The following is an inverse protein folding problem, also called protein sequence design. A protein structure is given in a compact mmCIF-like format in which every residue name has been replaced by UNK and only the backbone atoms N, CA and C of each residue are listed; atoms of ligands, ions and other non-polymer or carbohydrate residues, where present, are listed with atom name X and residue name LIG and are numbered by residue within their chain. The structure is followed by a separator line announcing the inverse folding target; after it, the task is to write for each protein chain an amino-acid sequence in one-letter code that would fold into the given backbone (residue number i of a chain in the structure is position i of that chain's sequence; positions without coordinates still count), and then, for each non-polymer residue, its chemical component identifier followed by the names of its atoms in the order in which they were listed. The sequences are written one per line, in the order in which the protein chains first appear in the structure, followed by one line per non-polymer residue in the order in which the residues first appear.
data_IF_238304283863
#
_entry.id   IF_238304283863
#
_cell.length_a   1.000
_cell.length_b   1.000
_cell.length_c   1.000
_cell.angle_alpha   90.00
_cell.angle_beta   90.00
_cell.angle_gamma   90.00
#
_symmetry.space_group_name_H-M   'P 1'
#
loop_
_entity.id
_entity.type
_entity.pdbx_description
1 polymer ?
#
# COMPACT_ATOMS: atom_id res chain seq x y z
N UNK A 1 -3.70 4.45 13.46
CA UNK A 1 -3.55 3.12 13.59
C UNK A 1 -3.96 2.41 12.34
N UNK A 2 -3.26 1.99 11.81
CA UNK A 2 -3.50 1.63 10.33
C UNK A 2 -4.83 0.61 10.87
N UNK A 3 -6.08 0.17 9.80
CA UNK A 3 -6.55 -0.77 9.90
C UNK A 3 -6.10 -2.34 9.56
N UNK A 4 -5.17 -2.99 9.44
CA UNK A 4 -4.61 -3.87 8.70
C UNK A 4 -3.04 -4.27 9.34
N UNK A 5 -2.18 -3.43 9.93
CA UNK A 5 -0.82 -3.36 10.11
C UNK A 5 -0.84 -2.98 11.88
N UNK A 6 -0.39 -3.49 12.74
CA UNK A 6 0.08 -3.30 13.72
C UNK A 6 1.53 -2.98 13.88
N UNK A 7 2.00 -2.01 15.16
CA UNK A 7 3.21 -1.21 14.90
C UNK A 7 3.53 -1.63 16.52
N UNK A 8 4.96 -2.69 16.61
CA UNK A 8 5.77 -2.76 17.95
C UNK A 8 6.99 -1.64 18.41
N UNK A 9 6.70 -0.71 18.97
CA UNK A 9 8.06 -0.23 18.82
C UNK A 9 8.48 -0.78 20.46
N UNK A 10 9.83 -1.34 20.04
CA UNK A 10 10.91 -2.02 21.15
C UNK A 10 12.00 -0.69 21.66
N UNK A 11 12.30 0.27 20.57
CA UNK A 11 13.26 1.37 21.15
C UNK A 11 12.69 2.40 19.93
N UNK A 12 12.43 3.80 20.97
CA UNK A 12 11.64 4.77 20.05
C UNK A 12 13.10 5.57 19.50
N UNK A 13 12.47 5.88 18.16
CA UNK A 13 13.99 6.73 17.23
C UNK A 13 14.14 8.43 17.91
N UNK A 14 14.83 9.28 17.95
CA UNK A 14 15.08 9.94 18.38
C UNK A 14 15.75 10.85 17.36
N UNK A 15 15.63 12.23 16.65
CA UNK A 15 16.56 12.79 15.66
C UNK A 15 17.85 12.54 15.07
N UNK A 16 18.79 11.95 16.32
CA UNK A 16 20.25 11.49 15.62
C UNK A 16 20.02 10.12 15.81
N UNK A 17 19.04 8.83 15.67
CA UNK A 17 18.89 7.63 15.84
C UNK A 17 18.09 7.13 15.24
N UNK A 18 17.71 5.74 14.64
CA UNK A 18 16.98 5.02 14.58
C UNK A 18 16.33 4.29 15.66
N UNK A 19 15.13 3.83 15.52
CA UNK A 19 14.86 3.85 16.54
C UNK A 19 14.04 1.81 16.20
N UNK A 20 13.62 0.90 16.74
CA UNK A 20 13.92 -0.44 16.91
C UNK A 20 12.28 -0.91 16.77
N UNK A 21 11.60 -1.68 15.85
CA UNK A 21 10.48 -2.35 16.26
C UNK A 21 9.95 -3.05 15.50
N UNK A 22 8.88 -3.30 15.02
CA UNK A 22 8.28 -4.92 14.04
C UNK A 22 6.47 -3.75 13.74
N UNK A 23 6.19 -4.35 12.58
CA UNK A 23 5.22 -4.42 11.77
C UNK A 23 4.38 -6.03 12.14
N UNK A 24 3.23 -5.74 13.15
CA UNK A 24 2.78 -7.05 12.81
C UNK A 24 1.68 -7.06 11.93
N UNK A 25 1.55 -8.24 10.53
CA UNK A 25 0.75 -7.80 9.89
C UNK A 25 -0.85 -8.83 10.09
N UNK A 26 -1.76 -8.52 10.51
CA UNK A 26 -2.88 -8.89 10.66
C UNK A 26 -3.87 -9.59 9.55
N UNK A 27 -4.86 -10.07 9.85
CA UNK A 27 -5.62 -11.16 8.74
C UNK A 27 -7.22 -10.27 8.74
N UNK A 28 -6.86 -8.63 9.12
CA UNK A 28 -7.51 -8.02 9.03
C UNK A 28 -7.85 -7.13 7.79
N UNK A 29 -9.10 -7.16 6.80
CA UNK A 29 -9.31 -6.16 5.91
C UNK A 29 -10.04 -4.64 5.96
N UNK A 30 -9.71 -4.09 4.92
CA UNK A 30 -10.64 -2.88 5.24
C UNK A 30 -10.97 -2.27 3.69
N UNK A 31 -12.27 -2.07 3.52
CA UNK A 31 -12.98 -1.72 2.12
C UNK A 31 -13.97 -0.46 2.39
N UNK A 32 -13.46 0.32 1.93
CA UNK A 32 -14.83 1.45 1.25
C UNK A 32 -14.31 2.49 2.65
N UNK A 33 -13.19 2.59 3.00
CA UNK A 33 -12.62 2.98 4.12
C UNK A 33 -13.12 2.89 5.59
N UNK A 34 -14.02 1.94 5.90
CA UNK A 34 -14.37 1.55 6.92
C UNK A 34 -13.74 1.35 7.85
N UNK A 35 -12.61 0.99 7.76
CA UNK A 35 -11.75 0.54 8.81
C UNK A 35 -11.65 -0.72 9.18
N UNK A 36 -11.73 -1.23 10.32
CA UNK A 36 -11.48 -2.91 10.41
C UNK A 36 -12.76 -3.66 10.27
N UNK A 37 -12.89 -4.50 9.04
CA UNK A 37 -14.29 -5.38 8.90
C UNK A 37 -14.88 -6.04 10.21
N UNK A 38 -16.02 -7.34 10.06
CA UNK A 38 -16.63 -7.76 11.06
C UNK A 38 -15.76 -9.04 11.26
N UNK A 39 -15.43 -9.22 10.08
CA UNK A 39 -14.68 -10.67 9.91
C UNK A 39 -12.98 -10.70 9.16
N UNK A 40 -11.94 -11.75 9.18
CA UNK A 40 -10.98 -11.37 8.87
C UNK A 40 -10.76 -12.53 7.85
N UNK A 41 -9.65 -12.56 7.10
CA UNK A 41 -9.43 -13.01 5.82
C UNK A 41 -7.63 -14.16 6.03
N UNK A 42 -8.31 -15.20 6.64
CA UNK A 42 -7.40 -16.07 7.25
C UNK A 42 -6.02 -16.09 5.94
N UNK A 43 -4.62 -15.50 7.11
CA UNK A 43 -3.57 -15.85 6.29
C UNK A 43 -3.36 -14.63 5.19
N UNK A 44 -4.30 -13.82 4.82
CA UNK A 44 -3.74 -12.75 4.58
C UNK A 44 -2.46 -11.67 5.27
N UNK A 45 -2.80 -11.88 6.10
CA UNK A 45 -1.35 -11.18 7.12
C UNK A 45 -0.05 -11.84 6.66
N UNK A 46 0.08 -12.98 6.51
CA UNK A 46 1.17 -13.29 6.29
C UNK A 46 1.81 -14.04 5.13
N UNK A 47 0.74 -13.77 4.41
CA UNK A 47 1.10 -13.77 2.81
C UNK A 47 1.71 -12.24 2.69
N UNK A 48 0.89 -11.30 2.94
CA UNK A 48 1.67 -9.60 2.69
C UNK A 48 2.86 -9.93 3.54
N UNK A 49 3.09 -10.42 4.30
CA UNK A 49 4.92 -9.97 5.40
C UNK A 49 5.26 -10.64 4.52
N UNK A 50 5.16 -12.16 3.81
CA UNK A 50 6.07 -13.24 3.03
C UNK A 50 6.60 -12.10 2.06
N UNK A 51 5.84 -11.55 1.06
CA UNK A 51 5.70 -10.86 -0.14
C UNK A 51 6.61 -9.54 0.02
N UNK A 52 6.17 -8.78 1.17
CA UNK A 52 6.86 -7.24 1.63
C UNK A 52 8.17 -7.40 1.65
N UNK A 53 8.60 -8.76 2.93
CA UNK A 53 10.30 -9.32 3.05
C UNK A 53 10.70 -9.59 1.56
N UNK A 54 10.60 -10.77 1.20
CA UNK A 54 11.26 -11.11 -0.26
C UNK A 54 11.72 -9.33 -1.04
N UNK A 55 10.70 -8.67 -1.31
CA UNK A 55 10.76 -7.57 -1.98
C UNK A 55 12.14 -6.91 -1.47
N UNK A 56 11.64 -6.59 0.24
CA UNK A 56 13.04 -5.42 1.05
C UNK A 56 14.04 -6.47 0.52
N UNK A 57 14.19 -7.38 0.87
CA UNK A 57 15.08 -8.77 0.66
C UNK A 57 15.89 -8.13 -1.07
N UNK A 58 15.30 -8.46 -1.99
CA UNK A 58 15.50 -8.04 -3.45
C UNK A 58 15.82 -6.76 -3.61
N UNK A 59 15.64 -5.29 -3.03
CA UNK A 59 16.30 -3.97 -3.18
C UNK A 59 17.33 -4.10 -2.31
N UNK A 60 17.48 -4.59 -0.95
CA UNK A 60 19.06 -4.49 -0.49
C UNK A 60 20.43 -5.41 -1.39
N UNK A 61 19.90 -6.60 -2.09
CA UNK A 61 20.25 -6.98 -3.14
C UNK A 61 20.65 -6.15 -3.95
N UNK A 62 20.04 -5.34 -4.50
CA UNK A 62 20.28 -4.11 -5.68
C UNK A 62 21.01 -2.85 -4.73
N UNK A 63 21.50 -3.00 -3.52
CA UNK A 63 21.71 -2.17 -3.20
C UNK A 63 20.82 -0.99 -2.45
N UNK A 64 19.80 -0.57 -2.83
CA UNK A 64 18.96 0.13 -2.15
C UNK A 64 18.60 -0.10 -0.97
N UNK A 65 18.84 0.98 -0.15
CA UNK A 65 18.93 0.98 1.09
C UNK A 65 17.07 0.74 2.23
N UNK A 66 16.75 0.39 2.42
CA UNK A 66 15.31 -0.15 3.47
C UNK A 66 15.74 0.35 4.94
N UNK A 67 14.35 0.05 5.69
CA UNK A 67 14.37 0.02 7.07
C UNK A 67 14.23 -1.29 7.21
N UNK A 68 13.90 -2.44 6.33
CA UNK A 68 13.84 -3.83 6.51
C UNK A 68 15.20 -4.40 7.56
N UNK A 69 14.49 -5.33 8.20
CA UNK A 69 15.84 -6.42 9.13
C UNK A 69 15.71 -7.65 9.25
N UNK A 70 14.59 -8.47 8.75
CA UNK A 70 14.08 -9.58 8.46
C UNK A 70 12.73 -9.83 9.02
N UNK A 71 12.26 -11.07 9.03
CA UNK A 71 11.30 -11.45 9.32
C UNK A 71 11.32 -11.75 10.59
N UNK A 72 10.44 -12.00 11.64
CA UNK A 72 10.70 -12.57 13.15
C UNK A 72 10.16 -14.03 13.33
N UNK A 73 10.88 -15.05 13.29
CA UNK A 73 11.02 -16.35 12.86
C UNK A 73 11.19 -17.08 14.22
N UNK A 74 10.35 -17.83 14.95
CA UNK A 74 10.83 -18.55 16.19
C UNK A 74 11.50 -17.37 17.20
N UNK A 75 10.68 -16.30 17.17
CA UNK A 75 11.53 -15.06 18.23
C UNK A 75 12.31 -14.55 17.67
N UNK A 76 13.13 -15.10 17.10
CA UNK A 76 14.73 -14.43 16.28
C UNK A 76 14.11 -13.71 14.95
N UNK A 77 15.30 -13.19 14.48
CA UNK A 77 14.99 -11.85 13.44
C UNK A 77 16.29 -12.18 11.95
N UNK A 78 15.31 -12.60 11.24
CA UNK A 78 16.85 -13.33 9.93
C UNK A 78 15.54 -13.07 8.92
N UNK A 79 16.51 -13.56 7.60
CA UNK A 79 16.00 -14.04 6.37
C UNK A 79 14.81 -14.49 6.15
N UNK A 80 13.79 -14.47 4.75
CA UNK A 80 12.95 -14.87 4.74
C UNK A 80 12.77 -16.59 4.53
N UNK A 81 14.10 -16.90 3.73
CA UNK A 81 14.54 -17.94 3.28
C UNK A 81 14.80 -18.86 4.85
N UNK A 82 15.12 -18.69 5.82
CA UNK A 82 14.90 -19.18 7.15
C UNK A 82 13.76 -19.64 7.61
N UNK A 83 12.90 -18.90 7.55
CA UNK A 83 11.17 -19.09 8.10
C UNK A 83 10.59 -20.19 7.62
N UNK A 84 10.36 -21.01 8.59
CA UNK A 84 10.16 -22.40 8.41
C UNK A 84 8.34 -22.51 8.18
N UNK A 85 7.92 -21.73 8.94
CA UNK A 85 6.45 -20.90 8.47
C UNK A 85 6.13 -19.77 7.74
N UNK A 86 4.78 -19.21 7.20
CA UNK A 86 4.89 -17.94 7.14
C UNK A 86 4.91 -17.08 7.93
N UNK A 87 6.05 -16.01 7.92
CA UNK A 87 5.77 -15.06 9.03
C UNK A 87 4.80 -14.00 8.95
N UNK A 88 4.17 -13.61 10.28
CA UNK A 88 3.62 -12.37 10.38
C UNK A 88 4.03 -11.04 11.17
N UNK A 89 5.44 -11.30 11.39
CA UNK A 89 6.12 -10.23 11.78
C UNK A 89 7.42 -9.79 10.79
N UNK A 90 7.60 -8.50 10.83
CA UNK A 90 8.52 -7.91 10.06
C UNK A 90 9.74 -6.95 10.80
N UNK A 91 11.00 -7.21 11.25
CA UNK A 91 11.43 -6.66 12.00
C UNK A 91 12.10 -4.95 11.59
N UNK A 92 11.47 -4.19 11.70
CA UNK A 92 12.10 -2.99 11.28
C UNK A 92 12.88 -1.53 11.92
N UNK A 93 13.65 -1.23 11.10
CA UNK A 93 14.49 0.20 11.80
C UNK A 93 13.31 1.26 11.84
N UNK A 94 13.19 1.86 12.88
CA UNK A 94 11.86 3.09 13.18
C UNK A 94 12.28 4.27 12.93
N UNK A 95 12.05 5.48 12.17
CA UNK A 95 11.77 6.48 12.13
C UNK A 95 11.24 7.22 12.65
N UNK A 96 10.99 8.66 12.84
CA UNK A 96 10.59 9.38 13.61
C UNK A 96 8.88 10.06 13.22
N UNK A 97 7.92 10.42 13.40
CA UNK A 97 6.89 10.54 12.85
C UNK A 97 6.48 12.18 13.67
N UNK A 98 7.30 13.29 13.72
CA UNK A 98 6.87 14.08 14.73
C UNK A 98 5.31 14.72 13.90
N UNK A 99 4.55 15.40 15.15
CA UNK A 99 3.70 16.07 14.73
C UNK A 99 3.39 16.77 13.13
N UNK A 100 2.44 17.12 12.50
CA UNK A 100 2.63 18.11 11.47
C UNK A 100 1.59 19.43 11.81
N UNK A 101 1.61 20.26 12.52
CA UNK A 101 0.79 21.68 13.12
C UNK A 101 0.27 21.89 11.69
N UNK A 102 -1.29 22.05 12.04
CA UNK A 102 -1.87 22.88 10.90
C UNK A 102 -2.80 24.03 11.43
N UNK A 103 -3.17 25.22 10.50
CA UNK A 103 -4.19 25.81 10.96
C UNK A 103 -5.43 25.88 9.36
N UNK A 104 -6.54 24.94 9.62
CA UNK A 104 -7.53 24.59 9.01
C UNK A 104 -6.53 23.66 7.35
N UNK A 105 -6.47 24.51 6.56
CA UNK A 105 -5.42 23.87 5.21
C UNK A 105 -3.99 24.07 5.16
N UNK A 106 -3.44 25.11 6.39
CA UNK A 106 -2.47 25.08 5.85
C UNK A 106 -1.84 24.51 6.85
N UNK A 107 -0.70 23.87 6.46
CA UNK A 107 0.50 22.86 7.46
C UNK A 107 1.97 23.33 7.53
N UNK A 108 1.87 23.10 8.70
CA UNK A 108 3.08 23.67 9.05
C UNK A 108 4.67 22.43 9.00
N UNK A 109 5.26 22.21 7.38
CA UNK A 109 6.39 21.62 7.38
C UNK A 109 7.49 21.88 7.65
N UNK A 110 7.88 23.28 8.09
CA UNK A 110 8.77 23.84 8.70
C UNK A 110 8.71 23.32 10.28
N UNK A 111 7.71 23.49 10.84
CA UNK A 111 8.18 23.20 12.19
C UNK A 111 8.12 21.27 12.44
N UNK A 112 7.34 20.82 11.33
CA UNK A 112 7.85 19.38 11.42
C UNK A 112 8.69 18.69 11.37
N UNK A 113 9.71 19.60 10.21
CA UNK A 113 10.86 19.17 9.83
C UNK A 113 12.24 19.63 11.53
N UNK A 114 11.67 20.68 11.79
CA UNK A 114 12.61 21.65 12.71
C UNK A 114 12.62 20.42 14.34
N UNK A 115 11.14 19.30 14.10
CA UNK A 115 10.96 18.50 15.13
C UNK A 115 11.75 17.57 14.53
N UNK A 116 11.87 17.14 13.70
CA UNK A 116 12.33 15.58 13.17
C UNK A 116 13.68 15.84 12.80
N UNK A 117 14.68 16.57 12.61
CA UNK A 117 16.49 17.12 12.38
C UNK A 117 16.77 16.32 11.42
N UNK A 118 17.66 15.17 11.71
CA UNK A 118 18.22 14.25 10.55
C UNK A 118 17.63 13.15 10.47
N UNK A 119 15.77 12.55 10.93
CA UNK A 119 15.76 11.68 11.13
C UNK A 119 14.44 11.53 11.24
N UNK A 120 13.05 11.35 9.83
CA UNK A 120 11.67 11.01 10.13
C UNK A 120 11.53 10.21 8.56
N UNK A 121 10.75 10.07 8.72
CA UNK A 121 9.91 9.82 7.66
C UNK A 121 8.95 10.89 6.68
N UNK A 122 9.57 10.94 5.57
CA UNK A 122 8.99 11.66 4.35
C UNK A 122 7.83 11.50 4.16
N UNK A 123 6.97 12.88 4.54
CA UNK A 123 5.23 13.33 4.45
C UNK A 123 4.71 13.35 2.93
N UNK A 124 5.68 12.15 2.80
CA UNK A 124 4.60 12.19 0.76
C UNK A 124 4.56 10.46 1.14
N UNK A 125 3.25 9.89 0.42
CA UNK A 125 3.29 8.80 -0.47
C UNK A 125 3.96 8.83 -1.92
N UNK A 126 5.28 8.14 -2.30
CA UNK A 126 5.49 8.40 -3.70
C UNK A 126 4.40 6.99 -4.56
N UNK A 127 3.78 7.13 -5.36
CA UNK A 127 2.83 6.97 -6.18
C UNK A 127 3.71 6.40 -7.97
N UNK A 128 3.65 5.01 -7.92
CA UNK A 128 4.08 5.38 -9.58
C UNK A 128 2.97 4.11 -10.20
N UNK A 129 2.60 4.14 -11.77
CA UNK A 129 1.78 3.54 -12.73
C UNK A 129 2.17 3.48 -13.55
N UNK A 130 2.03 1.97 -13.95
CA UNK A 130 2.41 0.95 -15.45
C UNK A 130 0.95 1.45 -16.46
N UNK A 131 -0.30 1.19 -15.53
CA UNK A 131 -1.71 1.36 -16.27
C UNK A 131 -2.73 2.64 -15.61
N UNK A 132 -3.15 3.35 -16.26
CA UNK A 132 -4.45 3.58 -15.61
C UNK A 132 -5.75 3.60 -16.57
N UNK A 133 -6.09 2.70 -15.42
CA UNK A 133 -7.60 2.50 -15.71
C UNK A 133 -8.90 3.27 -15.59
N UNK A 134 -9.95 3.33 -16.12
CA UNK A 134 -10.66 4.45 -16.06
C UNK A 134 -11.57 5.13 -14.94
N UNK A 135 -11.37 4.54 -14.20
CA UNK A 135 -11.43 5.08 -12.59
C UNK A 135 -10.08 5.78 -11.98
N UNK A 136 -9.50 5.87 -12.96
CA UNK A 136 -7.99 6.53 -12.07
C UNK A 136 -7.83 7.97 -12.47
N UNK A 137 -7.78 9.06 -10.77
CA UNK A 137 -7.72 10.41 -10.93
C UNK A 137 -6.71 10.94 -11.83
N UNK A 138 -5.53 10.22 -12.63
CA UNK A 138 -4.72 10.36 -13.34
C UNK A 138 -5.84 11.22 -14.76
N UNK A 139 -6.66 10.62 -15.10
CA UNK A 139 -7.44 10.97 -15.96
C UNK A 139 -7.84 12.69 -16.50
N UNK A 140 -8.42 12.86 -14.88
CA UNK A 140 -8.74 14.69 -14.79
C UNK A 140 -7.61 15.23 -14.70
N UNK A 141 -6.78 15.13 -14.42
CA UNK A 141 -5.25 15.62 -14.18
C UNK A 141 -4.29 15.82 -15.46
N UNK A 142 -4.80 15.42 -16.74
CA UNK A 142 -3.62 15.11 -18.06
C UNK A 142 -4.43 14.42 -18.98
N UNK A 143 -4.13 14.96 -20.29
CA UNK A 143 -4.31 14.42 -21.60
C UNK A 143 -3.83 13.14 -21.88
N UNK A 144 -3.97 12.10 -22.70
CA UNK A 144 -2.80 10.82 -22.79
C UNK A 144 -1.72 11.06 -23.35
N UNK A 145 -1.56 12.29 -24.32
CA UNK A 145 -0.36 13.09 -24.74
C UNK A 145 1.05 13.26 -23.55
N UNK A 146 0.38 13.91 -22.86
CA UNK A 146 1.24 14.51 -21.56
C UNK A 146 1.71 12.91 -20.94
N UNK A 147 1.32 11.67 -21.03
CA UNK A 147 2.13 10.44 -20.53
C UNK A 147 2.68 9.77 -21.80
N UNK A 148 2.57 10.47 -22.63
CA UNK A 148 3.39 9.81 -24.25
C UNK A 148 3.10 8.65 -24.45
N UNK A 149 1.33 8.62 -24.61
CA UNK A 149 0.21 7.98 -25.67
C UNK A 149 0.23 8.57 -26.49
N UNK A 150 -0.14 8.35 -28.08
CA UNK A 150 -0.54 8.88 -29.32
C UNK A 150 -2.19 8.63 -29.21
N UNK A 151 -3.01 9.51 -28.54
CA UNK A 151 -4.63 9.50 -27.98
C UNK A 151 -4.84 10.81 -27.88
N UNK A 152 -6.04 11.51 -28.25
CA UNK A 152 -5.96 12.63 -28.09
C UNK A 152 -6.94 12.70 -26.83
N UNK A 153 -7.80 11.60 -26.77
CA UNK A 153 -8.72 11.57 -25.60
C UNK A 153 -8.85 9.58 -24.81
N UNK A 154 -8.98 9.51 -23.33
CA UNK A 154 -8.98 8.17 -22.77
C UNK A 154 -9.84 7.84 -23.18
N UNK A 155 -9.06 6.24 -23.53
CA UNK A 155 -10.35 5.38 -24.30
C UNK A 155 -11.13 4.50 -23.17
N UNK A 156 -12.62 4.31 -22.72
CA UNK A 156 -13.12 3.60 -21.88
C UNK A 156 -12.57 1.92 -21.35
N UNK A 157 -11.49 1.96 -21.41
CA UNK A 157 -10.68 0.92 -21.30
C UNK A 157 -9.51 1.12 -20.21
N UNK A 158 -8.81 0.42 -19.63
CA UNK A 158 -7.71 0.16 -19.20
C UNK A 158 -6.34 0.44 -19.94
N UNK A 159 -5.58 1.39 -20.11
CA UNK A 159 -4.61 2.15 -20.63
C UNK A 159 -3.27 1.84 -20.46
N UNK A 160 -2.44 0.57 -20.71
CA UNK A 160 -0.62 0.28 -20.26
C UNK A 160 -0.11 2.09 -21.34
N UNK A 161 1.12 2.51 -19.68
CA UNK A 161 1.78 3.49 -19.99
C UNK A 161 3.06 2.92 -20.65
N UNK A 162 3.57 3.97 -21.70
CA UNK A 162 5.23 3.12 -22.48
C UNK A 162 5.85 3.46 -21.37
N UNK A 163 5.79 4.43 -20.27
CA UNK A 163 6.86 4.59 -19.24
C UNK A 163 6.04 4.89 -17.76
N UNK A 164 6.32 4.24 -17.16
CA UNK A 164 6.02 4.74 -15.43
C UNK A 164 6.03 5.72 -14.91
N UNK A 165 4.69 6.55 -14.87
CA UNK A 165 4.43 7.82 -14.68
C UNK A 165 4.40 8.17 -12.60
N UNK A 166 5.80 8.56 -12.54
CA UNK A 166 5.41 8.70 -10.96
C UNK A 166 4.86 9.93 -10.63
N UNK A 167 4.36 9.97 -8.92
CA UNK A 167 3.31 11.08 -8.45
C UNK A 167 3.69 11.20 -7.47
N UNK A 168 3.78 12.23 -6.34
CA UNK A 168 3.49 12.56 -5.54
C UNK A 168 2.06 13.12 -4.66
N UNK A 169 1.72 12.73 -3.14
CA UNK A 169 0.66 13.15 -2.60
C UNK A 169 1.22 13.43 -1.19
N UNK A 170 0.48 14.00 -0.23
CA UNK A 170 1.16 14.53 0.86
C UNK A 170 0.39 13.41 1.68
N UNK A 171 1.24 13.26 2.78
CA UNK A 171 0.63 12.05 3.67
C UNK A 171 0.66 13.03 5.14
N UNK A 172 -0.32 12.55 5.76
CA UNK A 172 -0.74 13.19 7.83
C UNK A 172 -1.87 14.47 7.48
N UNK A 173 -1.41 14.80 6.16
CA UNK A 173 -2.68 15.87 5.75
C UNK A 173 -4.44 15.33 6.11
N UNK A 174 -5.12 15.94 6.67
CA UNK A 174 -6.74 15.49 6.75
C UNK A 174 -7.04 14.61 5.72
N UNK A 175 -6.65 15.30 4.33
CA UNK A 175 -6.55 14.24 2.89
C UNK A 175 -5.76 14.48 2.16
N UNK A 176 -5.04 13.49 1.63
CA UNK A 176 -4.11 13.25 0.63
C UNK A 176 -4.66 14.29 -0.32
N UNK A 177 -3.45 14.75 -0.90
CA UNK A 177 -3.57 15.77 -2.68
C UNK A 177 -2.39 15.47 -3.35
N UNK A 178 -2.43 15.16 -4.77
CA UNK A 178 -1.37 15.48 -5.24
C UNK A 178 -0.82 16.37 -5.66
N UNK A 179 0.36 16.18 -5.61
CA UNK A 179 1.39 17.79 -5.81
C UNK A 179 1.86 18.32 -7.22
N UNK A 180 2.34 19.01 -7.17
CA UNK A 180 3.85 19.75 -8.31
C UNK A 180 4.78 19.44 -7.40
N UNK A 181 5.92 19.28 -8.32
CA UNK A 181 7.30 18.84 -8.24
C UNK A 181 7.95 20.08 -7.28
N UNK A 182 7.88 21.03 -7.38
CA UNK A 182 8.62 22.30 -6.79
C UNK A 182 7.11 22.04 -5.08
N UNK A 183 6.42 21.74 -5.15
CA UNK A 183 5.40 21.57 -3.27
C UNK A 183 5.64 19.82 -2.70
N UNK A 184 6.04 18.97 -3.41
CA UNK A 184 6.96 17.77 -3.22
C UNK A 184 8.06 18.45 -2.39
N UNK A 185 9.39 18.82 -3.05
CA UNK A 185 10.32 18.73 -2.60
C UNK A 185 10.37 19.69 -1.59
N UNK A 186 9.66 21.32 -1.30
CA UNK A 186 9.77 21.44 -0.49
C UNK A 186 8.94 20.33 1.26
N UNK A 187 7.75 19.73 0.87
CA UNK A 187 7.48 19.02 2.09
C UNK A 187 8.80 17.74 2.28
N UNK A 188 8.84 17.48 1.37
CA UNK A 188 10.05 16.29 1.19
C UNK A 188 11.52 16.83 2.58
N UNK A 189 11.49 18.09 2.66
CA UNK A 189 12.63 18.83 3.27
C UNK A 189 14.20 18.60 2.90
N UNK A 190 14.45 17.95 3.68
CA UNK A 190 15.65 17.37 3.46
C UNK A 190 16.06 16.36 1.78
N UNK A 191 15.42 15.81 1.88
CA UNK A 191 15.47 14.42 1.05
C UNK A 191 15.12 15.02 -0.39
N UNK A 192 15.68 15.06 -1.45
CA UNK A 192 15.88 14.90 -3.08
C UNK A 192 14.71 14.70 -3.62
N UNK A 193 13.56 14.85 -4.10
CA UNK A 193 12.51 14.60 -5.01
C UNK A 193 12.96 13.91 -6.40
N UNK A 194 13.73 14.27 -6.24
CA UNK A 194 14.86 13.67 -7.56
C UNK A 194 15.33 12.41 -7.70
N UNK A 195 16.10 11.71 -6.01
CA UNK A 195 15.93 10.77 -5.51
C UNK A 195 15.04 10.21 -4.99
N UNK A 196 13.92 10.47 -4.15
CA UNK A 196 12.67 10.06 -4.39
C UNK A 196 11.88 9.22 -5.52
N UNK A 197 12.12 10.07 -6.65
CA UNK A 197 11.52 9.61 -7.91
C UNK A 197 12.44 8.34 -8.71
N UNK A 198 13.65 8.66 -7.93
CA UNK A 198 14.65 7.34 -8.94
C UNK A 198 14.08 6.36 -7.65
N UNK A 199 14.41 6.17 -7.16
CA UNK A 199 13.82 4.86 -5.60
C UNK A 199 12.85 4.37 -6.21
N UNK A 200 11.96 5.27 -6.40
CA UNK A 200 10.24 4.59 -6.98
C UNK A 200 10.38 4.50 -8.07
N UNK A 201 11.14 4.81 -9.03
CA UNK A 201 10.86 3.99 -10.54
C UNK A 201 11.77 2.46 -10.25
N UNK A 202 12.73 2.18 -9.64
CA UNK A 202 14.08 1.38 -9.55
C UNK A 202 12.60 0.12 -8.31
N UNK A 203 12.00 0.94 -7.83
CA UNK A 203 11.18 -0.55 -6.83
C UNK A 203 9.87 -0.83 -7.72
N UNK A 204 9.59 0.15 -8.64
CA UNK A 204 8.69 -0.28 -9.41
C UNK A 204 9.30 -0.97 -10.79
N UNK A 205 10.43 -1.13 -11.14
CA UNK A 205 11.10 -1.78 -12.15
C UNK A 205 11.29 -3.36 -11.38
N UNK A 206 11.65 -3.18 -10.12
CA UNK A 206 11.85 -5.05 -9.31
C UNK A 206 10.75 -5.62 -8.96
N UNK A 207 9.54 -4.64 -8.91
CA UNK A 207 7.94 -5.23 -8.22
C UNK A 207 7.37 -5.74 -9.58
N UNK A 208 7.56 -4.92 -10.77
CA UNK A 208 7.15 -5.44 -12.04
C UNK A 208 7.72 -6.68 -12.86
N UNK A 209 8.50 -6.52 -12.59
CA UNK A 209 9.71 -7.54 -12.90
C UNK A 209 9.47 -9.24 -12.29
N UNK A 210 9.23 -8.65 -10.76
CA UNK A 210 8.53 -9.53 -9.81
C UNK A 210 7.81 -10.32 -10.48
N UNK A 211 6.84 -9.64 -10.72
CA UNK A 211 4.90 -9.63 -10.78
C UNK A 211 5.11 -10.62 -12.46
N UNK A 212 5.87 -10.43 -13.09
CA UNK A 212 5.97 -10.36 -14.43
C UNK A 212 6.34 -12.39 -14.73
N UNK A 213 7.13 -12.43 -13.99
CA UNK A 213 7.48 -13.93 -13.71
C UNK A 213 6.37 -15.17 -12.87
N UNK A 214 5.60 -14.27 -12.43
CA UNK A 214 4.51 -14.96 -11.45
C UNK A 214 3.05 -15.02 -12.34
N UNK A 215 3.15 -14.15 -13.51
CA UNK A 215 2.18 -13.99 -14.69
C UNK A 215 1.27 -13.12 -14.26
N UNK A 216 1.66 -12.02 -13.36
CA UNK A 216 0.62 -11.32 -12.91
C UNK A 216 1.06 -9.89 -13.43
N UNK A 217 0.35 -8.92 -13.79
CA UNK A 217 0.17 -7.57 -14.24
C UNK A 217 0.20 -6.63 -13.44
N UNK A 218 1.50 -6.06 -13.26
CA UNK A 218 1.73 -4.91 -11.81
C UNK A 218 1.03 -3.37 -12.38
N UNK A 219 -0.19 -3.18 -11.93
CA UNK A 219 -0.69 -2.02 -12.65
C UNK A 219 -0.53 -0.45 -12.24
N UNK A 220 -0.14 -0.41 -10.71
CA UNK A 220 0.24 0.78 -10.25
C UNK A 220 0.73 0.41 -8.59
N UNK A 221 1.32 1.36 -7.72
CA UNK A 221 1.31 0.89 -6.55
C UNK A 221 2.17 2.09 -5.39
N UNK A 222 2.34 2.16 -4.45
CA UNK A 222 2.91 3.25 -3.84
C UNK A 222 4.12 2.72 -2.99
N UNK A 223 4.64 3.48 -2.70
CA UNK A 223 6.02 3.73 -1.41
C UNK A 223 6.01 4.71 -0.26
N UNK A 224 6.70 3.98 0.69
CA UNK A 224 6.85 4.98 1.52
C UNK A 224 8.63 5.12 1.79
N UNK A 225 9.16 6.26 2.14
CA UNK A 225 10.40 6.38 2.69
C UNK A 225 10.42 6.85 3.85
N UNK A 226 11.62 7.10 4.32
CA UNK A 226 12.50 7.71 5.52
C UNK A 226 13.61 8.06 4.99
N UNK A 227 14.14 9.79 5.52
CA UNK A 227 15.23 10.02 5.74
C UNK A 227 15.99 9.96 7.00
N UNK A 228 17.32 9.68 6.83
CA UNK A 228 18.06 9.20 7.92
C UNK A 228 19.54 9.62 7.46
N UNK A 229 19.92 11.05 8.12
CA UNK A 229 21.38 11.12 8.13
C UNK A 229 21.95 11.65 6.60
N UNK A 230 21.44 12.26 5.70
CA UNK A 230 21.94 12.45 3.85
C UNK A 230 20.94 11.07 3.35
N UNK A 231 20.49 10.06 3.99
CA UNK A 231 20.47 8.70 3.36
C UNK A 231 18.97 8.82 3.07
N UNK A 232 18.47 8.15 1.82
CA UNK A 232 17.20 7.95 1.88
C UNK A 232 16.66 6.04 2.24
N UNK A 233 15.57 6.21 2.94
CA UNK A 233 15.20 4.57 2.41
C UNK A 233 13.99 4.28 2.55
N UNK A 234 13.86 2.97 1.54
CA UNK A 234 12.77 2.13 1.72
C UNK A 234 11.48 2.23 2.47
N UNK A 235 10.52 2.38 3.19
CA UNK A 235 10.09 2.57 4.49
C UNK A 235 8.39 1.70 4.03
N UNK A 236 7.92 1.78 4.97
CA UNK A 236 6.80 0.76 4.97
C UNK A 236 6.74 -0.91 4.77
N UNK A 237 5.87 -0.82 3.95
CA UNK A 237 5.41 -2.33 2.82
C UNK A 237 5.34 -2.19 1.43
N UNK A 238 6.26 -2.79 0.84
CA UNK A 238 6.95 -2.78 -0.89
C UNK A 238 6.15 -4.40 -1.52
N UNK A 239 5.55 -3.84 -2.53
CA UNK A 239 4.74 -4.72 -3.21
C UNK A 239 4.07 -5.96 -2.94
N UNK A 240 2.77 -5.40 -2.14
CA UNK A 240 2.35 -6.18 -1.99
C UNK A 240 0.38 -6.13 -2.39
N UNK A 241 -0.37 -7.13 -2.45
CA UNK A 241 -1.79 -7.08 -3.18
C UNK A 241 -2.80 -5.98 -1.74
N UNK A 242 -2.31 -5.75 -1.26
CA UNK A 242 -3.25 -4.36 -0.39
C UNK A 242 -2.02 -3.06 -1.04
N UNK A 243 -1.07 -2.74 -1.06
CA UNK A 243 -0.37 -1.61 -1.57
C UNK A 243 -0.21 -1.38 -3.02
N UNK A 244 -0.47 -2.75 -3.79
CA UNK A 244 -0.09 -2.36 -5.08
C UNK A 244 -1.53 -2.98 -5.94
N UNK A 245 -2.00 -2.82 -7.21
CA UNK A 245 -2.68 -3.43 -7.45
C UNK A 245 -1.72 -4.42 -8.87
N UNK A 246 -2.11 -5.62 -8.86
CA UNK A 246 -1.98 -6.49 -9.29
C UNK A 246 -3.09 -7.56 -10.10
N UNK A 247 -3.23 -8.07 -11.00
CA UNK A 247 -3.89 -8.61 -11.80
C UNK A 247 -3.62 -9.67 -12.71
N UNK A 248 -4.24 -10.75 -12.50
CA UNK A 248 -3.88 -12.31 -13.43
C UNK A 248 -5.13 -12.21 -13.99
N UNK A 249 -4.66 -12.51 -15.46
CA UNK A 249 -5.83 -12.41 -16.30
C UNK A 249 -6.79 -12.09 -16.39
N UNK A 250 -6.47 -10.70 -16.11
CA UNK A 250 -7.65 -9.25 -16.17
C UNK A 250 -8.40 -9.34 -14.66
N UNK A 251 -7.93 -10.45 -13.56
CA UNK A 251 -8.82 -10.32 -12.11
C UNK A 251 -7.95 -9.82 -11.62
N UNK A 252 -8.31 -8.99 -10.71
CA UNK A 252 -7.55 -8.40 -9.26
C UNK A 252 -7.30 -9.27 -8.30
N UNK A 253 -5.83 -9.14 -8.22
CA UNK A 253 -5.45 -10.45 -6.97
C UNK A 253 -5.19 -9.55 -5.68
N UNK A 254 -6.66 -8.88 -4.89
CA UNK A 254 -6.94 -7.90 -3.94
C UNK A 254 -8.40 -8.53 -3.23
N UNK A 255 -8.20 -7.03 -2.14
CA UNK A 255 -9.65 -6.82 -1.55
C UNK A 255 -10.23 -6.44 -2.41
N UNK A 256 -10.03 -6.16 -3.36
CA UNK A 256 -11.44 -5.70 -4.86
C UNK A 256 -12.56 -6.83 -5.01
N UNK A 257 -11.59 -8.17 -4.64
CA UNK A 257 -13.07 -9.09 -4.64
C UNK A 257 -13.97 -9.24 -3.99
N UNK A 258 -13.79 -9.12 -2.31
CA UNK A 258 -14.17 -8.68 -1.14
C UNK A 258 -15.03 -7.48 -1.68
N UNK A 259 -14.50 -6.56 -2.21
CA UNK A 259 -15.38 -5.35 -2.47
C UNK A 259 -16.56 -5.34 -2.65
N UNK A 260 -16.25 -6.36 -4.14
CA UNK A 260 -17.44 -6.35 -5.41
C UNK A 260 -18.50 -7.18 -4.41
N UNK A 261 -18.34 -8.41 -3.51
CA UNK A 261 -19.14 -9.04 -3.16
C UNK A 261 -20.10 -8.19 -2.31
N UNK A 262 -19.47 -7.05 -1.44
CA UNK A 262 -20.31 -6.31 -0.81
C UNK A 262 -20.81 -5.22 -1.48
N UNK A 263 -20.57 -5.18 -2.61
CA UNK A 263 -21.57 -4.13 -3.67
C UNK A 263 -22.85 -4.87 -4.03
N UNK A 264 -22.42 -6.22 -4.15
CA UNK A 264 -23.64 -6.69 -5.06
C UNK A 264 -24.61 -7.04 -3.37
N UNK A 265 -24.32 -8.14 -2.99
CA UNK A 265 -24.99 -8.01 -1.58
C UNK A 265 -25.27 -7.33 0.05
N UNK A 266 -24.67 -6.17 -0.24
CA UNK A 266 -24.97 -5.33 0.89
C UNK A 266 -24.89 -3.67 -0.01
N UNK A 267 -25.70 -3.75 -0.96
CA UNK A 267 -26.04 -2.72 -2.05
C UNK A 267 -26.91 -1.23 -0.94
N UNK A 268 -27.43 -1.51 -0.18
CA UNK A 268 -27.99 -0.81 1.01
C UNK A 268 -26.68 -0.09 1.87
N UNK A 269 -26.01 -0.57 2.22
CA UNK A 269 -24.88 -0.48 3.31
C UNK A 269 -23.90 0.03 2.42
N UNK A 270 -23.52 -0.03 1.24
CA UNK A 270 -22.44 0.54 0.58
C UNK A 270 -23.26 2.10 0.31
N UNK A 271 -24.50 2.35 -0.15
CA UNK A 271 -25.28 3.71 -0.68
C UNK A 271 -25.11 4.47 0.87
N UNK A 272 -25.44 3.92 1.89
CA UNK A 272 -25.54 4.37 3.19
C UNK A 272 -23.87 5.29 4.07
N UNK A 273 -22.87 4.24 3.43
CA UNK A 273 -21.56 4.65 3.50
C UNK A 273 -21.40 6.20 2.59
N UNK A 274 -22.17 5.67 0.99
CA UNK A 274 -21.61 6.92 0.51
C UNK A 274 -22.17 7.67 0.62
N UNK A 275 -23.53 8.42 1.59
CA UNK A 275 -24.61 9.11 1.72
C UNK A 275 -23.64 9.59 2.91
N UNK A 276 -23.13 9.04 3.93
CA UNK A 276 -22.56 9.56 5.09
C UNK A 276 -20.98 10.32 5.19
N UNK A 277 -20.49 9.77 3.92
CA UNK A 277 -19.28 10.60 3.49
C UNK A 277 -19.63 12.22 2.54
N UNK A 278 -20.64 11.94 2.01
CA UNK A 278 -21.12 13.57 1.46
C UNK A 278 -21.65 14.41 2.33
N UNK A 279 -22.21 13.57 3.40
CA UNK A 279 -22.84 13.98 4.26
C UNK A 279 -21.33 15.27 5.65
N UNK A 280 -21.02 13.84 5.75
CA UNK A 280 -19.60 14.57 6.62
C UNK A 280 -18.79 15.60 5.64
N UNK A 281 -18.43 15.61 4.67
CA UNK A 281 -18.00 16.33 3.67
C UNK A 281 -18.74 18.11 3.64
N UNK A 282 -20.07 17.66 3.35
CA UNK A 282 -21.10 19.09 3.66
C UNK A 282 -21.08 19.32 5.15
N UNK A 283 -20.68 18.54 6.06
CA UNK A 283 -21.09 18.91 7.26
C UNK A 283 -20.08 19.33 8.34
N UNK A 284 -19.20 19.32 7.51
CA UNK A 284 -17.30 19.23 8.11
C UNK A 284 -17.32 18.51 9.14
N UNK A 285 -17.53 17.36 9.67
CA UNK A 285 -17.66 16.55 10.29
C UNK A 285 -15.99 15.26 10.27
N UNK A 286 -15.16 14.76 10.95
CA UNK A 286 -13.67 14.14 10.43
C UNK A 286 -14.33 12.47 10.71
N UNK A 287 -15.20 12.58 11.59
CA UNK A 287 -15.32 11.00 11.38
C UNK A 287 -17.04 10.75 10.77
N UNK A 288 -16.62 10.31 9.36
CA UNK A 288 -17.97 9.99 8.65
C UNK A 288 -19.02 8.83 9.28
N UNK A 289 -18.40 8.20 9.72
CA UNK A 289 -18.78 6.75 10.42
C UNK A 289 -19.74 7.23 11.40
N UNK A 290 -19.75 8.19 11.68
CA UNK A 290 -20.76 8.73 12.69
C UNK A 290 -21.86 8.80 12.21
N UNK A 291 -22.05 8.86 11.71
CA UNK A 291 -23.19 9.42 10.56
C UNK A 291 -24.01 8.13 9.64
N UNK A 292 -23.66 6.93 9.63
CA UNK A 292 -23.61 6.12 8.64
C UNK A 292 -24.22 5.22 9.72
N UNK A 293 -25.72 4.97 9.65
CA UNK A 293 -26.87 4.13 10.41
C UNK A 293 -26.70 2.58 10.23
N UNK A 294 -25.70 2.38 9.63
CA UNK A 294 -25.62 0.63 8.95
C UNK A 294 -24.04 0.47 9.10
N UNK A 295 -23.73 -0.96 9.70
CA UNK A 295 -22.55 -1.64 9.45
C UNK A 295 -22.68 -2.54 8.39
N UNK A 296 -21.47 -3.12 7.90
CA UNK A 296 -21.56 -4.39 7.07
C UNK A 296 -21.54 -5.87 8.03
N UNK A 297 -22.11 -6.90 7.10
CA UNK A 297 -22.91 -7.81 7.49
C UNK A 297 -21.08 -8.93 7.05
N UNK A 298 -21.12 -9.96 7.88
CA UNK A 298 -20.01 -10.56 8.51
C UNK A 298 -19.91 -11.18 6.53
N UNK A 299 -18.76 -12.03 6.25
CA UNK A 299 -18.75 -12.27 4.61
C UNK A 299 -19.40 -13.75 5.27
N UNK A 300 -19.76 -14.72 3.87
CA UNK A 300 -20.35 -16.16 3.92
C UNK A 300 -18.52 -16.94 4.19
N UNK A 301 -18.51 -18.19 5.05
CA UNK A 301 -17.43 -18.45 5.13
C UNK A 301 -16.79 -18.89 3.26
N UNK A 302 -17.62 -19.62 2.67
CA UNK A 302 -17.23 -19.47 1.20
C UNK A 302 -16.35 -18.30 0.38
N UNK A 303 -17.20 -17.20 0.70
CA UNK A 303 -16.35 -15.85 0.11
C UNK A 303 -14.70 -15.99 0.88
N UNK A 304 -14.87 -15.72 2.62
CA UNK A 304 -13.72 -15.25 2.97
C UNK A 304 -12.31 -16.89 2.62
N UNK A 305 -12.60 -18.24 2.28
CA UNK A 305 -11.86 -19.39 1.96
C UNK A 305 -11.30 -18.55 0.46
N UNK A 306 -12.21 -18.12 -0.38
CA UNK A 306 -11.90 -18.15 -2.19
C UNK A 306 -10.82 -16.87 -1.82
N UNK A 307 -11.31 -15.76 -1.04
CA UNK A 307 -10.12 -14.64 -0.76
C UNK A 307 -8.94 -15.17 0.06
N UNK A 308 -8.90 -15.71 0.74
CA UNK A 308 -7.92 -16.33 1.67
C UNK A 308 -6.69 -17.11 0.85
N UNK A 309 -7.95 -18.12 -0.34
CA UNK A 309 -6.64 -18.65 -1.31
C UNK A 309 -5.83 -17.76 -2.00
N UNK A 310 -7.09 -16.82 -2.68
CA UNK A 310 -6.19 -15.55 -3.45
C UNK A 310 -5.41 -15.05 -2.93
N UNK A 311 -4.99 -14.58 -1.83
CA UNK A 311 -3.81 -14.01 -1.48
C UNK A 311 -3.19 -15.25 -1.06
N UNK A 312 -3.17 -16.65 -0.59
CA UNK A 312 -1.94 -17.22 -0.26
C UNK A 312 -1.52 -17.82 -1.44
N UNK A 313 -2.14 -18.15 -2.89
CA UNK A 313 -1.97 -18.77 -3.77
C UNK A 313 -1.25 -17.68 -4.56
N UNK A 314 -1.43 -16.48 -4.40
CA UNK A 314 -1.27 -15.11 -5.09
C UNK A 314 0.62 -15.07 -4.18
N UNK A 315 0.33 -15.19 -3.31
CA UNK A 315 2.10 -15.05 -2.31
C UNK A 315 2.99 -16.77 -3.15
N UNK A 316 2.35 -17.59 -2.90
CA UNK A 316 3.05 -18.52 -3.63
C UNK A 316 3.56 -17.60 -5.03
N UNK A 317 3.02 -17.77 -5.88
CA UNK A 317 3.14 -17.65 -7.42
C UNK A 317 3.99 -16.47 -7.10
N UNK A 318 3.98 -15.36 -6.40
CA UNK A 318 4.60 -14.15 -6.52
C UNK A 318 6.30 -14.45 -6.31
N UNK A 319 6.10 -15.64 -4.83
CA UNK A 319 7.81 -15.69 -4.50
C UNK A 319 8.09 -17.14 -4.82
N UNK A 320 7.39 -17.90 -6.01
CA UNK A 320 7.95 -18.85 -6.66
C UNK A 320 8.59 -20.09 -5.32
N UNK A 321 7.20 -20.35 -4.64
CA UNK A 321 7.70 -20.90 -3.41
C UNK A 321 6.08 -21.09 -2.76
N UNK A 322 6.08 -22.48 -2.01
CA UNK A 322 5.45 -23.33 -1.65
C UNK A 322 5.07 -23.10 -0.36
N UNK A 323 4.80 -21.62 0.14
CA UNK A 323 5.01 -21.35 1.47
C UNK A 323 3.49 -21.41 2.23
N UNK A 324 2.34 -21.56 1.55
CA UNK A 324 1.29 -21.98 2.19
C UNK A 324 0.84 -23.19 1.07
N UNK A 325 -0.17 -23.69 2.18
CA UNK A 325 -1.25 -24.72 1.87
C UNK A 325 -2.43 -23.92 0.86
N UNK A 326 -2.30 -24.08 -0.10
CA UNK A 326 -3.28 -23.37 -1.20
C UNK A 326 -3.79 -23.74 -2.42
N UNK A 327 -4.68 -23.10 -3.23
CA UNK A 327 -4.39 -24.08 -5.00
C UNK A 327 -3.37 -23.50 -5.52
N UNK A 328 -2.97 -23.87 -6.84
CA UNK A 328 -2.52 -22.66 -8.14
C UNK A 328 -3.37 -21.58 -8.13
N UNK A 329 -2.56 -20.41 -8.25
CA UNK A 329 -3.03 -18.94 -8.75
C UNK A 329 -4.06 -19.43 -9.46
N UNK A 330 -4.14 -19.81 -10.65
CA UNK A 330 -5.06 -19.73 -11.61
C UNK A 330 -6.56 -20.22 -11.23
N UNK A 331 -6.54 -21.22 -10.29
CA UNK A 331 -7.66 -22.19 -10.37
C UNK A 331 -8.15 -20.91 -8.47
N UNK A 332 -7.36 -20.05 -7.67
CA UNK A 332 -7.85 -18.93 -7.06
C UNK A 332 -8.33 -18.28 -7.37
N UNK A 333 -7.67 -17.91 -8.98
CA UNK A 333 -8.41 -16.60 -9.61
C UNK A 333 -10.28 -16.73 -10.37
N UNK A 334 -9.98 -18.17 -10.78
CA UNK A 334 -11.46 -18.53 -11.20
C UNK A 334 -12.09 -18.53 -10.03
N UNK A 335 -12.00 -18.82 -9.13
CA UNK A 335 -12.93 -19.71 -7.90
C UNK A 335 -13.63 -17.76 -7.78
N UNK A 336 -12.59 -16.33 -7.56
CA UNK A 336 -12.91 -15.74 -7.29
C UNK A 336 -13.47 -14.71 -8.31
N UNK A 337 -13.74 -15.17 -9.32
CA UNK A 337 -14.54 -14.82 -10.51
C UNK A 337 -15.40 -15.23 -10.43
N UNK A 338 -16.12 -16.49 -9.86
CA UNK A 338 -17.60 -17.23 -9.80
C UNK A 338 -18.00 -16.99 -8.23
N UNK A 339 -17.57 -16.06 -7.96
CA UNK A 339 -18.29 -15.13 -6.16
C UNK A 339 -18.96 -13.99 -6.93
#
# INVERSE_FOLDING_TARGET
MTSVKEFRVEEAATPERLGRGAFRFTDDYSVFDWGKMPDEIPGKGAALCAMGAANFELLEERGIPTHYRGVVAGGEVGPLAEAARPPREMAIDLTQVPALPHEGRDYDYDAFHAAAGGNYLIPLEIVFRNTVPVGSSLRSRGAPADFGLDRGSWPDEPVALPEPVVEFSTKYEESDRYLSREEADRIAGRASVADLESIAREVNALVTERAAEAGLTHEDGKIECLYFDGEVRVADVVGTFDENRFSYAGQQVSKEVVRQYHRREQPEWVEAVARAKEEAKARDVADWRTLCARDPEPLPEGVLRVASDLYRAGANAYLGRDLFDAPPLAEAVEAAREL
#
